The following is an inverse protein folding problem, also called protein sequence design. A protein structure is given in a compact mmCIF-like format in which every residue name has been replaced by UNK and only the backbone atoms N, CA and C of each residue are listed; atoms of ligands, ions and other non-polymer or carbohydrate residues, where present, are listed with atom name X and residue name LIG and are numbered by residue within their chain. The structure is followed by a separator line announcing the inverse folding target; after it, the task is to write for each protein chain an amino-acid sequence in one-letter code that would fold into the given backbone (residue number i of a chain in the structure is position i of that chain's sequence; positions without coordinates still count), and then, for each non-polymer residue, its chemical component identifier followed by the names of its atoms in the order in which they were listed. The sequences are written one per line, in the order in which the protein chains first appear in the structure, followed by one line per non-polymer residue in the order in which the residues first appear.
data_IF_441890838768
#
_entry.id   IF_441890838768
#
_cell.length_a   1.000
_cell.length_b   1.000
_cell.length_c   1.000
_cell.angle_alpha   90.00
_cell.angle_beta   90.00
_cell.angle_gamma   90.00
#
_symmetry.space_group_name_H-M   'P 1'
#
loop_
_entity.id
_entity.type
_entity.pdbx_description
1 polymer ?
#
# COMPACT_ATOMS: atom_id res chain seq x y z
N UNK A 1 0.48 -4.05 -5.89
CA UNK A 1 -0.46 -5.07 -5.66
C UNK A 1 0.40 -6.42 -5.68
N UNK A 2 -0.30 -7.19 -4.99
CA UNK A 2 0.55 -8.15 -4.56
C UNK A 2 0.33 -9.76 -4.74
N UNK A 3 0.72 -10.97 -4.76
CA UNK A 3 0.75 -12.00 -4.97
C UNK A 3 0.05 -12.75 -3.39
N UNK A 4 -0.31 -12.22 -3.00
CA UNK A 4 -0.74 -12.84 -1.43
C UNK A 4 -2.34 -12.43 -1.01
N UNK A 5 -2.90 -13.78 -1.00
CA UNK A 5 -4.20 -13.80 -0.39
C UNK A 5 -4.74 -14.18 1.14
N UNK A 6 -4.76 -13.57 1.69
CA UNK A 6 -5.90 -13.82 2.98
C UNK A 6 -7.06 -14.87 3.02
N UNK A 7 -6.66 -15.24 3.78
CA UNK A 7 -8.00 -16.46 3.69
C UNK A 7 -8.38 -16.90 5.05
N UNK A 8 -9.57 -16.79 5.74
CA UNK A 8 -10.39 -17.31 7.17
C UNK A 8 -10.74 -18.94 7.16
N UNK A 9 -10.67 -19.70 7.52
CA UNK A 9 -11.15 -20.90 7.35
C UNK A 9 -10.93 -21.59 8.84
N UNK A 10 -11.96 -21.80 9.58
CA UNK A 10 -12.10 -22.85 10.91
C UNK A 10 -12.00 -21.76 11.82
N UNK A 11 -11.95 -20.46 11.70
CA UNK A 11 -11.90 -19.32 12.56
C UNK A 11 -10.29 -19.03 12.81
N UNK A 12 -9.48 -19.68 12.20
CA UNK A 12 -7.86 -18.92 11.60
C UNK A 12 -7.99 -18.26 10.47
N UNK A 13 -6.92 -17.34 9.92
CA UNK A 13 -6.41 -16.63 9.48
C UNK A 13 -5.35 -17.59 9.07
N UNK A 14 -5.35 -17.37 7.29
CA UNK A 14 -4.05 -17.97 6.52
C UNK A 14 -3.69 -17.02 5.54
N UNK A 15 -2.61 -17.60 4.86
CA UNK A 15 -2.21 -17.11 3.84
C UNK A 15 -1.30 -17.64 2.84
N UNK A 16 -1.69 -17.41 1.52
CA UNK A 16 -1.31 -17.98 0.46
C UNK A 16 -0.52 -17.40 -0.35
N UNK A 17 0.85 -17.51 -1.09
CA UNK A 17 1.13 -16.65 -1.95
C UNK A 17 1.97 -17.02 -3.74
N UNK A 18 1.36 -16.78 -4.67
CA UNK A 18 0.38 -17.36 -5.92
C UNK A 18 0.92 -16.20 -6.95
N UNK A 19 1.55 -16.62 -7.94
CA UNK A 19 1.41 -15.68 -9.06
C UNK A 19 -0.55 -15.85 -9.78
N UNK A 20 -1.44 -17.04 -9.22
CA UNK A 20 -2.55 -16.79 -9.96
C UNK A 20 -3.89 -15.96 -9.10
N UNK A 21 -2.99 -15.22 -8.21
CA UNK A 21 -4.10 -14.22 -7.02
C UNK A 21 -3.14 -12.57 -7.92
N UNK A 22 -2.53 -12.69 -8.40
CA UNK A 22 -1.70 -11.32 -8.95
C UNK A 22 -2.62 -10.59 -9.65
N UNK A 23 -3.50 -9.85 -9.71
CA UNK A 23 -4.29 -8.95 -10.76
C UNK A 23 -3.05 -8.40 -12.23
N UNK A 24 -3.65 -8.77 -12.86
CA UNK A 24 -2.82 -8.15 -13.85
C UNK A 24 -2.96 -6.78 -15.07
N UNK A 25 -4.20 -6.26 -13.93
CA UNK A 25 -4.20 -4.99 -14.48
C UNK A 25 -4.93 -4.10 -13.02
N UNK A 26 -4.23 -3.21 -12.65
CA UNK A 26 -4.91 -2.34 -11.66
C UNK A 26 -4.89 -0.51 -12.67
N UNK A 27 -6.21 -0.19 -12.26
CA UNK A 27 -6.51 1.32 -12.06
C UNK A 27 -6.50 2.00 -11.35
N UNK A 28 -5.61 3.01 -10.71
CA UNK A 28 -5.52 3.85 -9.79
C UNK A 28 -6.45 5.42 -10.48
N UNK A 29 -7.87 5.97 -9.96
CA UNK A 29 -8.63 6.39 -10.12
C UNK A 29 -8.56 7.44 -8.88
N UNK A 30 -7.84 8.87 -8.89
CA UNK A 30 -8.31 9.88 -7.36
C UNK A 30 -9.50 9.87 -7.16
N UNK A 31 -10.57 10.26 -8.12
CA UNK A 31 -12.12 10.63 -8.53
C UNK A 31 -12.47 9.03 -7.60
N UNK A 32 -12.32 8.05 -7.54
CA UNK A 32 -13.18 6.83 -6.58
C UNK A 32 -12.23 6.69 -5.08
N UNK A 33 -11.50 8.02 -4.75
CA UNK A 33 -11.36 8.21 -3.32
C UNK A 33 -11.30 9.53 -2.69
N UNK A 34 -12.16 10.47 -3.23
CA UNK A 34 -12.76 11.76 -3.02
C UNK A 34 -13.86 11.56 -1.49
N UNK A 35 -14.27 10.61 -1.77
CA UNK A 35 -15.43 10.03 -0.94
C UNK A 35 -15.34 8.97 0.74
N UNK A 36 -13.98 8.36 0.56
CA UNK A 36 -13.91 7.99 1.50
C UNK A 36 -13.20 8.31 2.98
N UNK A 37 -13.97 8.03 4.00
CA UNK A 37 -14.63 8.97 5.26
C UNK A 37 -12.59 8.93 5.95
N UNK A 38 -12.90 10.25 6.57
CA UNK A 38 -11.83 10.63 7.16
C UNK A 38 -10.68 9.80 8.23
N UNK A 39 -11.75 9.25 8.60
CA UNK A 39 -10.84 7.93 10.31
C UNK A 39 -10.41 6.81 9.41
N UNK A 40 -11.43 6.35 8.12
CA UNK A 40 -10.65 5.13 7.20
C UNK A 40 -9.84 5.46 6.32
N UNK A 41 -9.50 6.97 5.98
CA UNK A 41 -8.10 7.24 4.63
C UNK A 41 -7.48 7.05 6.04
N UNK A 42 -6.98 7.39 6.94
CA UNK A 42 -5.97 7.69 8.14
C UNK A 42 -5.77 6.22 9.04
N UNK A 43 -6.75 5.42 8.67
CA UNK A 43 -6.25 4.02 8.84
C UNK A 43 -5.40 3.06 8.35
N UNK A 44 -6.49 3.18 6.82
CA UNK A 44 -5.84 2.51 5.36
C UNK A 44 -4.54 3.45 4.87
N UNK A 45 -4.08 4.65 5.12
CA UNK A 45 -2.94 4.91 4.48
C UNK A 45 -2.20 4.64 5.82
N UNK A 46 -1.76 4.68 7.10
CA UNK A 46 -0.86 3.92 8.59
C UNK A 46 -0.70 2.51 8.06
N UNK A 47 -1.83 1.58 7.22
CA UNK A 47 -1.31 0.58 6.89
C UNK A 47 -0.52 0.28 5.86
N UNK A 48 -0.87 1.47 4.51
CA UNK A 48 -0.26 1.29 3.15
C UNK A 48 1.81 1.59 3.81
N UNK A 49 1.36 2.65 4.83
CA UNK A 49 3.27 3.30 5.46
C UNK A 49 3.86 2.09 6.40
N UNK A 50 2.89 1.14 6.99
CA UNK A 50 3.50 -0.38 7.62
C UNK A 50 4.31 -0.61 6.97
N UNK A 51 3.39 -0.97 5.31
CA UNK A 51 4.60 -2.00 4.33
C UNK A 51 5.54 -1.48 3.89
N UNK A 52 5.62 0.03 3.35
CA UNK A 52 6.54 0.60 3.13
C UNK A 52 7.76 0.57 4.34
N UNK A 53 7.75 0.59 5.33
CA UNK A 53 8.75 0.76 6.99
C UNK A 53 8.89 -0.79 6.86
N UNK A 54 8.35 -1.70 6.57
CA UNK A 54 8.55 -3.09 6.98
C UNK A 54 9.14 -3.62 5.31
N UNK A 55 9.50 -3.20 4.93
CA UNK A 55 9.83 -3.38 3.69
C UNK A 55 11.65 -2.70 3.24
N UNK A 56 11.90 -2.08 4.41
CA UNK A 56 13.60 -1.51 4.71
C UNK A 56 14.11 -2.30 5.40
N UNK A 57 13.85 -3.31 6.78
CA UNK A 57 14.51 -4.42 6.74
C UNK A 57 13.91 -5.69 6.53
N UNK A 58 13.16 -6.04 5.57
CA UNK A 58 12.58 -7.17 4.71
C UNK A 58 14.14 -7.77 4.88
N UNK A 59 13.72 -9.34 5.18
CA UNK A 59 15.05 -10.38 4.99
C UNK A 59 15.83 -10.36 3.00
N UNK A 60 14.64 -9.94 2.21
CA UNK A 60 14.63 -9.58 1.09
C UNK A 60 14.91 -8.21 0.40
N UNK A 61 15.20 -7.42 1.54
CA UNK A 61 15.23 -6.05 1.37
C UNK A 61 16.50 -5.93 0.25
N UNK A 62 16.10 -4.79 -0.78
CA UNK A 62 17.38 -4.28 -2.19
C UNK A 62 16.87 -3.15 -2.10
N UNK A 63 17.78 -2.42 -2.91
CA UNK A 63 18.27 -0.45 -2.67
C UNK A 63 17.08 -0.22 -3.52
N UNK A 64 16.58 -1.05 -4.73
CA UNK A 64 15.21 -0.79 -5.42
C UNK A 64 13.79 -0.34 -4.39
N UNK A 65 13.42 -1.20 -3.73
CA UNK A 65 12.29 -1.25 -3.01
C UNK A 65 12.77 -0.71 -1.88
N UNK A 66 13.91 -0.42 -1.29
CA UNK A 66 14.35 0.80 -0.43
C UNK A 66 14.04 1.97 -1.03
N UNK A 67 14.16 2.52 -1.90
CA UNK A 67 14.11 3.21 -2.29
C UNK A 67 12.51 3.76 -2.96
N UNK A 68 11.73 3.01 -3.27
CA UNK A 68 10.63 2.97 -3.49
C UNK A 68 9.41 3.53 -1.77
N UNK A 69 10.25 2.58 -0.87
CA UNK A 69 9.51 2.16 0.40
C UNK A 69 10.34 3.80 0.80
N UNK A 70 11.16 4.89 0.87
CA UNK A 70 11.16 5.80 1.45
C UNK A 70 10.27 6.90 0.29
N UNK A 71 10.45 6.95 -0.77
CA UNK A 71 9.28 7.69 -1.70
C UNK A 71 7.83 7.55 -1.00
N UNK A 72 7.07 6.08 -0.93
CA UNK A 72 6.02 5.95 -0.46
C UNK A 72 5.57 6.41 1.18
N UNK A 73 6.91 6.35 2.22
CA UNK A 73 6.89 6.66 3.47
C UNK A 73 6.50 8.31 3.21
N UNK A 74 7.48 8.91 2.35
CA UNK A 74 7.40 10.52 2.15
C UNK A 74 5.97 11.20 1.27
N UNK A 75 5.61 10.13 1.11
CA UNK A 75 4.29 10.66 -0.25
C UNK A 75 3.05 10.52 1.12
N UNK A 76 2.76 9.52 1.80
CA UNK A 76 1.71 9.51 3.21
C UNK A 76 2.14 10.38 4.11
N UNK A 77 2.99 10.54 4.64
CA UNK A 77 3.35 11.19 5.39
C UNK A 77 3.36 12.98 5.23
N UNK A 78 3.14 13.27 4.06
CA UNK A 78 2.63 14.64 3.42
C UNK A 78 1.20 14.72 3.24
N UNK A 79 0.73 13.59 2.34
CA UNK A 79 -0.51 13.74 1.87
C UNK A 79 -1.96 13.36 3.36
N UNK A 80 -1.59 12.59 4.12
CA UNK A 80 -2.41 11.94 5.26
C UNK A 80 -2.79 13.36 6.40
N UNK A 81 -2.03 13.64 6.58
CA UNK A 81 -2.29 15.06 7.16
C UNK A 81 -3.49 16.16 6.55
N UNK A 82 -2.98 16.50 5.26
CA UNK A 82 -3.32 17.55 4.10
C UNK A 82 -5.12 16.70 4.60
N UNK A 83 -5.55 15.35 3.65
CA UNK A 83 -6.15 14.29 3.80
C UNK A 83 -7.19 14.86 4.96
N UNK A 84 -6.85 14.74 5.85
CA UNK A 84 -7.22 15.16 7.18
C UNK A 84 -7.63 16.57 7.46
N UNK A 85 -7.05 16.92 7.04
CA UNK A 85 -7.55 18.80 7.02
C UNK A 85 -8.57 19.23 6.44
N UNK A 86 -9.09 18.49 4.82
CA UNK A 86 -9.11 18.81 3.70
C UNK A 86 -9.49 17.52 2.88
N UNK A 87 -10.43 16.31 2.99
CA UNK A 87 -10.93 15.32 2.50
C UNK A 87 -10.84 15.21 1.14
N UNK A 88 -11.48 16.18 0.29
CA UNK A 88 -11.72 16.18 -0.77
C UNK A 88 -10.49 16.86 -1.61
N UNK A 89 -9.13 17.26 -0.76
CA UNK A 89 -7.90 17.75 -1.59
C UNK A 89 -8.05 16.42 -2.08
N UNK A 90 -8.45 16.75 -3.76
CA UNK A 90 -7.72 16.01 -5.13
C UNK A 90 -6.17 15.60 -4.73
N UNK A 91 -5.10 16.75 -4.72
CA UNK A 91 -3.69 16.84 -4.59
C UNK A 91 -3.46 15.92 -4.10
N UNK A 92 -3.27 16.09 -2.50
CA UNK A 92 -3.42 15.66 -1.76
C UNK A 92 -3.75 13.62 -1.65
N UNK A 93 -5.19 13.72 -2.03
CA UNK A 93 -5.44 12.11 -2.24
C UNK A 93 -5.15 11.49 -3.63
N UNK A 94 -4.65 12.04 -4.80
CA UNK A 94 -3.53 11.90 -5.83
C UNK A 94 -2.41 11.09 -5.27
N UNK A 95 -1.51 11.90 -4.38
CA UNK A 95 -0.47 11.75 -3.73
C UNK A 95 -0.32 10.30 -2.50
N UNK A 96 -1.38 11.15 -2.03
CA UNK A 96 -1.48 9.43 -1.28
C UNK A 96 -2.00 8.53 -1.96
N UNK A 97 -2.81 8.08 -2.62
CA UNK A 97 -2.89 7.00 -3.75
C UNK A 97 -1.80 6.51 -4.33
N UNK A 98 -0.70 7.48 -4.64
CA UNK A 98 0.58 7.23 -5.70
C UNK A 98 1.43 6.55 -4.40
N UNK A 99 1.45 6.86 -3.22
CA UNK A 99 1.80 6.30 -1.52
C UNK A 99 1.40 5.26 -1.27
N UNK A 100 0.50 4.75 -1.52
CA UNK A 100 -0.22 3.49 -1.10
C UNK A 100 -0.20 2.50 -2.49
N UNK A 101 0.23 3.22 -3.68
CA UNK A 101 0.51 2.05 -4.76
C UNK A 101 1.92 1.56 -4.94
N UNK A 102 2.84 2.59 -4.44
CA UNK A 102 4.46 2.48 -3.95
C UNK A 102 4.60 1.49 -2.77
N UNK A 103 3.68 1.37 -1.84
CA UNK A 103 3.84 0.60 -0.50
C UNK A 103 3.31 -0.76 -1.07
N UNK A 104 2.37 -0.71 -1.92
CA UNK A 104 1.92 -2.19 -2.85
C UNK A 104 3.23 -2.77 -3.59
N UNK A 105 4.03 -2.27 -3.94
CA UNK A 105 5.25 -2.41 -4.90
C UNK A 105 5.84 -3.29 -3.78
N UNK A 106 6.17 -2.32 -2.81
CA UNK A 106 7.35 -2.93 -1.71
C UNK A 106 6.40 -4.21 -1.18
N UNK A 107 5.55 -4.62 -0.91
CA UNK A 107 5.11 -5.75 0.05
C UNK A 107 5.11 -6.85 -1.24
N UNK A 108 5.05 -6.72 -2.71
CA UNK A 108 5.37 -7.80 -4.15
C UNK A 108 6.12 -8.27 -3.83
N UNK A 109 7.53 -8.07 -4.10
CA UNK A 109 9.10 -8.37 -4.40
C UNK A 109 8.94 -9.72 -2.82
N UNK A 110 8.53 -10.80 -2.15
CA UNK A 110 8.52 -11.70 -2.01
C UNK A 110 8.57 -12.82 -2.85
N UNK A 111 9.72 -13.01 -3.98
CA UNK A 111 9.69 -13.74 -4.83
C UNK A 111 11.29 -14.68 -4.34
N UNK A 112 11.09 -15.20 -3.77
CA UNK A 112 11.48 -16.57 -3.48
C UNK A 112 11.10 -17.77 -4.33
N UNK A 113 11.46 -17.63 -5.32
CA UNK A 113 11.30 -18.62 -6.81
C UNK A 113 11.97 -20.02 -5.37
N UNK A 114 11.45 -21.20 -5.58
CA UNK A 114 12.05 -22.62 -5.49
C UNK A 114 13.36 -22.14 -5.71
#
# INVERSE_FOLDING_TARGET
MTPILGETRDGAKTTLRSLKVLPETVIYDVDLTLDLPRALTGVSGMNAMAHAVEALYARDANPIISALAIESIRALAQSLPAIHADPRDRAARKNALYGAWLAGVCLGPGISAP
#
